data_IF_974372843113
#
_entry.id   IF_974372843113
#
_cell.length_a   1.000
_cell.length_b   1.000
_cell.length_c   1.000
_cell.angle_alpha   90.00
_cell.angle_beta   90.00
_cell.angle_gamma   90.00
#
_symmetry.space_group_name_H-M   'P 1'
#
loop_
_entity.id
_entity.type
_entity.pdbx_description
1 polymer ?
#
# COMPACT_ATOMS: atom_id res chain seq x y z
N UNK A 1 -35.57 33.67 49.64
CA UNK A 1 -35.66 32.28 48.84
C UNK A 1 -34.90 32.83 47.90
N UNK A 2 -33.57 32.35 47.54
CA UNK A 2 -32.37 32.98 46.60
C UNK A 2 -32.39 31.40 45.61
N UNK A 3 -32.88 31.67 44.58
CA UNK A 3 -32.58 30.49 43.85
C UNK A 3 -31.59 30.95 42.91
N UNK A 4 -30.26 30.35 42.98
CA UNK A 4 -29.13 30.44 42.18
C UNK A 4 -29.67 29.67 41.01
N UNK A 5 -29.61 30.97 39.85
CA UNK A 5 -29.61 30.46 38.92
C UNK A 5 -28.38 30.12 38.13
N UNK A 6 -27.54 29.52 37.94
CA UNK A 6 -26.46 29.01 37.53
C UNK A 6 -26.31 28.95 35.99
N UNK A 7 -25.76 30.33 35.07
CA UNK A 7 -25.48 30.25 33.59
C UNK A 7 -24.13 29.78 33.33
N UNK A 8 -24.94 28.82 32.50
CA UNK A 8 -23.34 27.82 31.91
C UNK A 8 -23.22 28.08 30.62
N UNK A 9 -22.25 29.42 30.35
CA UNK A 9 -21.49 29.83 29.21
C UNK A 9 -20.64 28.71 28.38
N UNK A 10 -21.32 27.56 27.19
CA UNK A 10 -20.69 27.11 26.67
C UNK A 10 -19.68 27.43 25.69
N UNK A 11 -18.50 27.67 25.66
CA UNK A 11 -17.19 27.92 24.40
C UNK A 11 -17.28 26.91 23.08
N UNK A 12 -16.84 27.91 21.55
CA UNK A 12 -17.44 27.00 20.79
C UNK A 12 -16.65 26.09 19.95
N UNK A 13 -16.06 25.44 20.98
CA UNK A 13 -15.05 24.23 20.57
C UNK A 13 -16.18 22.87 21.18
N UNK A 14 -17.49 23.37 22.61
CA UNK A 14 -18.11 22.57 22.77
C UNK A 14 -19.72 22.00 21.82
N UNK A 15 -19.93 23.24 21.40
CA UNK A 15 -21.18 23.02 20.05
C UNK A 15 -20.11 22.19 18.95
N UNK A 16 -18.85 21.95 18.58
CA UNK A 16 -18.42 20.97 17.95
C UNK A 16 -17.97 19.51 18.15
N UNK A 17 -17.70 19.52 19.43
CA UNK A 17 -17.56 18.26 20.35
C UNK A 17 -18.97 17.71 20.42
N UNK A 18 -19.91 18.17 20.74
CA UNK A 18 -21.66 18.01 20.56
C UNK A 18 -21.77 17.65 19.48
N UNK A 19 -21.40 17.98 18.05
CA UNK A 19 -22.18 17.77 16.60
C UNK A 19 -21.50 16.22 16.07
N UNK A 20 -19.75 16.63 16.67
CA UNK A 20 -19.29 14.99 16.92
C UNK A 20 -19.58 14.12 17.66
N UNK A 21 -20.13 13.91 18.64
CA UNK A 21 -21.02 13.06 19.40
C UNK A 21 -22.29 12.47 18.69
N UNK A 22 -23.24 13.61 18.62
CA UNK A 22 -24.21 13.38 17.43
C UNK A 22 -23.85 13.08 16.28
N UNK A 23 -22.92 13.13 15.76
CA UNK A 23 -22.65 12.24 14.33
C UNK A 23 -21.94 10.94 14.74
N UNK A 24 -21.44 10.66 16.21
CA UNK A 24 -21.08 9.51 16.42
C UNK A 24 -22.08 8.38 16.57
N UNK A 25 -23.66 9.37 17.02
CA UNK A 25 -24.54 8.26 17.29
C UNK A 25 -25.69 8.46 15.99
N UNK A 26 -25.62 9.16 14.94
CA UNK A 26 -26.54 9.29 13.70
C UNK A 26 -26.03 7.99 12.71
N UNK A 27 -27.30 7.56 12.14
CA UNK A 27 -26.68 6.40 11.32
C UNK A 27 -27.46 6.97 9.80
N UNK A 28 -26.78 8.37 9.56
CA UNK A 28 -26.65 8.82 8.27
C UNK A 28 -26.37 8.13 7.40
N UNK A 29 -26.67 7.80 6.14
CA UNK A 29 -26.24 7.15 5.35
C UNK A 29 -24.73 7.76 4.65
N UNK A 30 -24.28 7.57 4.12
CA UNK A 30 -22.68 8.44 3.91
C UNK A 30 -23.06 9.14 2.44
N UNK A 31 -22.86 10.14 2.47
CA UNK A 31 -23.51 10.94 0.97
C UNK A 31 -22.56 11.03 -0.13
N UNK A 32 -21.76 9.81 -0.75
CA UNK A 32 -20.87 9.76 -1.47
C UNK A 32 -21.02 10.63 -2.89
N UNK A 33 -22.45 10.05 -3.16
CA UNK A 33 -22.96 10.89 -4.20
C UNK A 33 -22.86 12.41 -4.30
N UNK A 34 -22.96 12.81 -3.28
CA UNK A 34 -23.49 14.50 -2.55
C UNK A 34 -22.16 15.06 -2.97
N UNK A 35 -21.24 14.62 -2.93
CA UNK A 35 -20.06 15.15 -3.26
C UNK A 35 -18.78 15.13 -4.76
N UNK A 36 -19.54 13.84 -5.79
CA UNK A 36 -18.78 14.15 -7.06
C UNK A 36 -20.09 14.90 -7.89
N UNK A 37 -21.35 14.82 -7.23
CA UNK A 37 -22.64 15.55 -8.08
C UNK A 37 -22.03 17.26 -8.01
N UNK A 38 -21.97 17.57 -6.72
CA UNK A 38 -21.47 18.73 -5.64
C UNK A 38 -20.24 19.23 -6.43
N UNK A 39 -19.44 18.53 -6.30
CA UNK A 39 -17.82 18.76 -7.61
C UNK A 39 -18.34 19.80 -8.91
N UNK A 40 -19.01 18.19 -9.38
CA UNK A 40 -18.76 19.06 -10.51
C UNK A 40 -19.95 19.69 -11.61
N UNK A 41 -21.02 20.94 -10.42
CA UNK A 41 -21.93 21.50 -10.74
C UNK A 41 -21.70 23.23 -9.81
N UNK A 42 -20.55 22.75 -8.88
CA UNK A 42 -19.32 23.48 -8.50
C UNK A 42 -18.24 24.29 -9.87
N UNK A 43 -17.79 23.67 -10.37
CA UNK A 43 -17.10 23.06 -11.25
C UNK A 43 -17.63 23.87 -12.64
N UNK A 44 -18.88 23.24 -13.50
CA UNK A 44 -19.91 23.54 -14.31
C UNK A 44 -20.34 25.32 -13.79
N UNK A 45 -20.82 25.55 -13.10
CA UNK A 45 -21.29 27.03 -12.90
C UNK A 45 -20.50 27.76 -12.66
N UNK A 46 -19.45 27.80 -12.23
CA UNK A 46 -18.31 28.62 -12.68
C UNK A 46 -17.53 28.85 -13.61
N UNK A 47 -17.31 27.70 -14.59
CA UNK A 47 -17.17 27.57 -15.83
C UNK A 47 -17.90 28.39 -17.01
N UNK A 48 -19.30 27.98 -16.78
CA UNK A 48 -20.28 28.84 -17.59
C UNK A 48 -20.40 30.43 -17.46
N UNK A 49 -20.42 30.93 -16.11
CA UNK A 49 -20.54 32.15 -15.79
C UNK A 49 -19.18 32.87 -15.86
N UNK A 50 -17.94 32.20 -15.50
CA UNK A 50 -16.61 32.88 -15.99
C UNK A 50 -16.48 34.02 -14.69
N UNK A 51 -17.30 34.38 -13.70
CA UNK A 51 -17.13 35.13 -12.75
C UNK A 51 -16.72 35.27 -11.66
N UNK A 52 -16.73 36.52 -10.20
CA UNK A 52 -16.20 36.40 -8.98
C UNK A 52 -16.06 35.28 -8.35
N UNK A 53 -16.75 33.97 -8.49
CA UNK A 53 -17.11 32.70 -7.80
C UNK A 53 -15.93 31.63 -8.49
N UNK A 54 -15.03 32.06 -9.35
CA UNK A 54 -13.95 30.58 -9.65
C UNK A 54 -13.54 30.33 -8.92
N UNK A 55 -12.45 31.09 -7.86
CA UNK A 55 -11.84 30.49 -6.93
C UNK A 55 -12.64 29.76 -5.59
N UNK A 56 -13.91 30.51 -5.31
CA UNK A 56 -14.31 29.53 -4.39
C UNK A 56 -15.04 28.18 -5.20
N UNK A 57 -15.74 27.95 -6.26
CA UNK A 57 -16.10 27.13 -6.63
C UNK A 57 -14.90 25.58 -6.96
N UNK A 58 -13.12 26.13 -7.16
CA UNK A 58 -12.53 25.69 -7.02
C UNK A 58 -12.09 24.63 -5.49
N UNK A 59 -12.23 25.93 -4.63
CA UNK A 59 -11.82 25.56 -3.14
C UNK A 59 -13.12 24.40 -2.38
N UNK A 60 -14.51 24.69 -3.46
CA UNK A 60 -15.85 23.73 -2.93
C UNK A 60 -15.35 22.34 -3.63
N UNK A 61 -14.85 22.36 -5.24
CA UNK A 61 -14.45 21.09 -5.98
C UNK A 61 -13.26 20.46 -5.30
N UNK A 62 -12.15 21.20 -4.49
CA UNK A 62 -11.23 20.58 -3.89
C UNK A 62 -11.96 19.89 -2.44
N UNK A 63 -12.54 20.48 -1.77
CA UNK A 63 -13.03 20.39 -0.05
C UNK A 63 -13.80 19.02 -0.61
N UNK A 64 -14.57 18.89 -1.60
CA UNK A 64 -15.80 17.93 -1.77
C UNK A 64 -14.79 16.91 -2.16
N UNK A 65 -13.54 16.77 -3.23
CA UNK A 65 -13.00 15.75 -3.94
C UNK A 65 -12.03 14.75 -2.80
N UNK A 66 -11.97 15.73 -1.60
CA UNK A 66 -11.23 15.31 -0.69
C UNK A 66 -11.66 14.32 0.54
N UNK A 67 -12.86 14.97 0.23
CA UNK A 67 -13.94 14.31 1.59
C UNK A 67 -14.35 12.91 0.96
N UNK A 68 -14.56 12.67 -0.48
CA UNK A 68 -14.82 11.66 -1.17
C UNK A 68 -14.34 10.60 -1.38
N UNK A 69 -12.76 10.71 -1.09
CA UNK A 69 -11.16 10.08 -0.86
C UNK A 69 -10.92 9.47 0.47
N UNK A 70 -11.48 10.72 1.39
CA UNK A 70 -11.20 9.86 2.73
C UNK A 70 -12.70 9.44 3.05
N UNK A 71 -13.85 9.28 2.36
CA UNK A 71 -14.94 8.25 2.39
C UNK A 71 -14.70 7.07 2.08
N UNK A 72 -13.77 6.80 1.09
CA UNK A 72 -13.38 5.68 0.01
C UNK A 72 -12.46 4.94 0.93
N UNK A 73 -11.39 5.48 1.59
CA UNK A 73 -10.26 4.98 2.45
C UNK A 73 -11.68 4.25 3.63
N UNK A 74 -12.26 5.24 4.36
CA UNK A 74 -12.57 4.53 5.24
C UNK A 74 -13.67 3.50 4.86
N UNK A 75 -13.96 3.11 3.83
CA UNK A 75 -14.98 1.90 3.57
C UNK A 75 -14.14 1.17 3.29
N UNK A 76 -12.41 1.46 2.60
CA UNK A 76 -11.47 -0.03 2.50
C UNK A 76 -10.88 -0.30 4.20
N UNK A 77 -10.92 0.68 4.42
CA UNK A 77 -10.46 0.48 6.03
C UNK A 77 -11.62 -0.34 7.08
N UNK A 78 -12.43 0.11 7.00
CA UNK A 78 -13.54 -1.29 7.40
C UNK A 78 -14.03 -2.41 6.97
N UNK A 79 -13.98 -2.03 5.51
CA UNK A 79 -13.50 -3.81 5.10
C UNK A 79 -12.18 -4.31 5.40
N UNK A 80 -11.40 -3.69 5.42
CA UNK A 80 -10.25 -4.85 6.49
C UNK A 80 -10.25 -5.16 7.51
N UNK A 81 -10.97 -4.28 8.59
CA UNK A 81 -11.18 -4.59 10.12
C UNK A 81 -12.30 -5.40 10.19
N UNK A 82 -12.99 -5.71 9.58
CA UNK A 82 -14.10 -6.77 9.18
C UNK A 82 -13.41 -7.99 8.92
N UNK A 83 -12.47 -8.20 7.83
CA UNK A 83 -11.42 -9.09 7.42
C UNK A 83 -10.84 -9.69 8.30
N UNK A 84 -10.15 -8.67 9.58
CA UNK A 84 -9.25 -9.12 10.22
C UNK A 84 -9.92 -9.98 11.46
N UNK A 85 -11.12 -8.83 12.28
CA UNK A 85 -11.90 -9.73 13.17
C UNK A 85 -12.49 -11.03 12.94
N UNK A 86 -12.30 -11.77 11.58
CA UNK A 86 -13.12 -12.68 11.07
C UNK A 86 -12.25 -13.38 11.71
N UNK A 87 -10.80 -13.45 11.56
CA UNK A 87 -9.94 -14.48 13.20
C UNK A 87 -10.67 -14.44 14.10
N UNK A 88 -11.01 -13.81 14.83
CA UNK A 88 -11.37 -13.64 16.27
C UNK A 88 -12.50 -14.91 16.18
N UNK A 89 -13.38 -15.20 15.40
CA UNK A 89 -14.70 -16.23 15.27
C UNK A 89 -14.44 -17.26 15.67
N UNK A 90 -15.11 -17.73 16.62
CA UNK A 90 -14.84 -19.31 17.15
C UNK A 90 -15.89 -20.05 16.53
N UNK A 91 -17.06 -19.54 16.52
CA UNK A 91 -18.35 -20.43 16.02
C UNK A 91 -18.47 -20.08 14.91
N UNK A 92 -19.58 -21.04 14.05
CA UNK A 92 -20.04 -20.74 13.02
C UNK A 92 -21.43 -20.10 13.24
N UNK A 93 -21.95 -19.80 14.16
CA UNK A 93 -22.69 -18.47 14.86
C UNK A 93 -22.33 -16.94 14.56
N UNK A 94 -21.04 -17.00 15.48
CA UNK A 94 -20.10 -15.85 15.31
C UNK A 94 -19.95 -15.21 13.97
N UNK A 95 -19.59 -15.82 13.34
CA UNK A 95 -19.09 -16.04 11.42
C UNK A 95 -20.37 -15.51 10.78
N UNK A 96 -21.47 -16.29 10.80
CA UNK A 96 -22.74 -15.85 10.75
C UNK A 96 -23.20 -14.39 11.21
N UNK A 97 -23.45 -14.20 12.60
CA UNK A 97 -23.71 -12.99 12.89
C UNK A 97 -22.79 -11.84 12.48
N UNK A 98 -21.26 -11.63 12.03
CA UNK A 98 -20.53 -11.60 12.15
C UNK A 98 -21.06 -10.43 10.46
N UNK A 99 -21.14 -11.74 9.62
CA UNK A 99 -21.18 -11.47 8.04
C UNK A 99 -22.60 -10.59 7.99
N UNK A 100 -23.86 -11.23 8.01
CA UNK A 100 -24.86 -11.22 7.94
C UNK A 100 -25.85 -10.40 8.43
N UNK A 101 -25.44 -10.13 10.15
CA UNK A 101 -26.17 -9.04 10.98
C UNK A 101 -25.40 -8.06 10.79
N UNK A 102 -24.10 -8.03 10.72
CA UNK A 102 -23.32 -6.61 11.21
C UNK A 102 -22.41 -6.25 9.96
N UNK A 103 -21.47 -7.02 9.06
CA UNK A 103 -21.07 -6.91 7.73
C UNK A 103 -21.78 -6.04 7.08
N UNK A 104 -22.99 -7.12 6.31
CA UNK A 104 -23.74 -6.97 5.41
C UNK A 104 -24.74 -5.72 5.41
N UNK A 105 -25.29 -5.76 6.83
CA UNK A 105 -26.09 -4.44 7.11
C UNK A 105 -25.73 -3.18 7.24
N UNK A 106 -24.24 -3.10 7.71
CA UNK A 106 -23.91 -2.16 7.77
C UNK A 106 -22.77 -1.11 7.04
N UNK A 107 -22.11 -1.83 6.28
CA UNK A 107 -20.95 -1.82 5.11
C UNK A 107 -21.90 -2.35 3.52
N UNK A 108 -22.27 -3.54 3.73
CA UNK A 108 -22.55 -4.00 2.31
C UNK A 108 -24.09 -3.16 1.89
N UNK A 109 -25.08 -3.04 2.44
CA UNK A 109 -26.22 -2.85 1.81
C UNK A 109 -26.40 -1.22 2.30
N UNK A 110 -25.47 -0.49 3.23
CA UNK A 110 -25.93 0.91 3.04
C UNK A 110 -24.75 1.77 2.56
N UNK A 111 -23.26 1.24 2.40
CA UNK A 111 -22.05 2.08 1.79
C UNK A 111 -21.80 1.40 0.41
N UNK A 112 -21.28 -0.08 0.52
CA UNK A 112 -20.71 -0.44 -1.00
C UNK A 112 -21.79 -0.83 -1.81
N UNK A 113 -22.52 -1.41 -1.64
CA UNK A 113 -23.92 -1.55 -2.99
C UNK A 113 -24.28 0.17 -3.27
N UNK A 114 -24.79 0.70 -2.50
CA UNK A 114 -25.14 2.75 -2.83
C UNK A 114 -23.70 2.78 -4.16
N UNK A 115 -22.47 2.64 -3.36
CA UNK A 115 -21.14 3.49 -4.56
C UNK A 115 -21.63 2.58 -5.47
N UNK A 116 -21.83 1.09 -5.65
CA UNK A 116 -21.42 0.32 -6.85
C UNK A 116 -22.61 0.50 -8.02
N UNK A 117 -23.75 0.85 -7.52
CA UNK A 117 -24.91 1.01 -8.45
C UNK A 117 -25.24 2.27 -8.69
N UNK A 118 -24.24 3.27 -8.09
CA UNK A 118 -24.80 4.56 -8.41
C UNK A 118 -23.75 5.01 -9.30
N UNK A 119 -24.14 5.57 -10.62
CA UNK A 119 -23.28 6.35 -11.74
C UNK A 119 -22.51 7.44 -11.68
N UNK A 120 -22.61 7.64 -10.58
CA UNK A 120 -21.78 9.43 -10.52
C UNK A 120 -20.42 9.66 -10.83
N UNK A 121 -19.95 8.71 -10.10
CA UNK A 121 -18.07 8.57 -10.88
C UNK A 121 -18.04 8.53 -11.93
N UNK A 122 -17.90 7.66 -12.92
CA UNK A 122 -17.94 7.24 -14.06
C UNK A 122 -18.42 8.68 -14.91
N UNK A 123 -19.90 8.87 -14.21
CA UNK A 123 -20.90 10.09 -15.37
C UNK A 123 -20.14 11.35 -15.32
N UNK A 124 -19.56 11.75 -14.10
CA UNK A 124 -18.57 12.71 -13.40
C UNK A 124 -17.51 13.07 -13.90
N UNK A 125 -16.89 12.10 -13.98
CA UNK A 125 -15.17 12.44 -13.73
C UNK A 125 -14.68 13.04 -15.19
N UNK A 126 -15.44 12.25 -16.18
CA UNK A 126 -14.62 13.24 -17.51
C UNK A 126 -15.09 14.61 -17.61
N UNK A 127 -16.58 14.71 -17.22
CA UNK A 127 -16.53 16.25 -17.49
C UNK A 127 -15.85 17.21 -15.98
N UNK A 128 -15.62 16.86 -15.40
CA UNK A 128 -14.52 16.91 -14.25
C UNK A 128 -13.42 17.39 -14.84
N UNK A 129 -12.70 16.43 -15.25
CA UNK A 129 -11.03 16.60 -15.50
C UNK A 129 -11.34 17.50 -16.99
N UNK A 130 -11.98 17.42 -17.41
CA UNK A 130 -12.23 18.32 -19.38
C UNK A 130 -12.26 19.94 -18.15
N UNK A 131 -12.68 20.43 -17.81
CA UNK A 131 -13.35 21.58 -16.72
C UNK A 131 -11.89 21.91 -16.46
N UNK A 132 -11.29 20.79 -15.75
CA UNK A 132 -10.12 21.73 -14.93
C UNK A 132 -8.43 21.79 -15.75
N UNK A 133 -8.95 20.68 -16.86
CA UNK A 133 -7.67 20.88 -18.04
C UNK A 133 -7.48 22.12 -18.74
N UNK A 134 -9.19 22.93 -18.88
CA UNK A 134 -9.02 24.03 -19.64
C UNK A 134 -8.74 25.12 -19.09
N UNK A 135 -9.06 24.84 -17.33
CA UNK A 135 -8.99 26.09 -16.21
C UNK A 135 -7.04 26.12 -16.13
N UNK A 136 -6.70 24.49 -16.09
CA UNK A 136 -4.85 24.44 -16.09
C UNK A 136 -4.08 25.37 -17.43
N UNK A 137 -5.08 25.16 -18.55
CA UNK A 137 -4.07 26.01 -20.05
C UNK A 137 -4.77 26.89 -19.83
N UNK A 138 -5.96 27.80 -19.13
CA UNK A 138 -6.16 29.40 -19.69
C UNK A 138 -5.63 29.97 -18.31
N UNK A 139 -4.39 30.84 -18.63
CA UNK A 139 -3.71 31.51 -17.94
C UNK A 139 -4.39 32.69 -17.14
N UNK A 140 -5.14 34.01 -18.12
CA UNK A 140 -5.95 34.89 -17.58
C UNK A 140 -6.89 34.62 -16.64
N UNK A 141 -7.97 33.28 -16.87
CA UNK A 141 -8.89 32.48 -15.68
C UNK A 141 -7.82 32.17 -14.68
N UNK A 142 -6.80 31.53 -14.33
CA UNK A 142 -6.10 31.40 -13.42
C UNK A 142 -5.84 32.71 -12.82
N UNK A 143 -5.64 34.14 -13.46
CA UNK A 143 -4.99 35.50 -12.56
C UNK A 143 -6.16 35.72 -12.25
N UNK A 144 -7.56 35.82 -12.80
CA UNK A 144 -8.38 35.89 -12.26
C UNK A 144 -8.92 35.38 -11.09
N UNK A 145 -8.81 34.25 -10.97
CA UNK A 145 -8.84 33.11 -9.31
C UNK A 145 -7.64 33.97 -8.34
N UNK A 146 -6.17 34.53 -8.94
CA UNK A 146 -5.64 34.39 -7.92
C UNK A 146 -5.96 36.00 -7.49
N UNK A 147 -6.65 36.66 -8.05
CA UNK A 147 -6.70 38.07 -7.98
C UNK A 147 -7.98 38.26 -6.87
N UNK A 148 -9.06 36.81 -6.73
CA UNK A 148 -10.20 36.38 -6.23
C UNK A 148 -9.80 36.17 -4.67
N UNK A 149 -8.39 35.30 -5.08
CA UNK A 149 -8.33 34.92 -3.69
C UNK A 149 -7.42 35.72 -2.78
N UNK A 150 -6.98 37.19 -2.98
CA UNK A 150 -5.99 37.79 -2.25
C UNK A 150 -7.05 38.74 -2.14
N UNK A 151 -8.23 39.58 -2.76
CA UNK A 151 -9.02 40.35 -2.45
C UNK A 151 -9.98 40.02 -1.57
N UNK A 152 -10.21 38.42 -1.31
CA UNK A 152 -10.60 37.76 0.10
C UNK A 152 -9.57 37.62 1.43
N UNK A 153 -8.43 37.83 1.17
CA UNK A 153 -7.34 38.09 2.15
C UNK A 153 -6.44 36.80 2.69
N UNK A 154 -6.73 36.02 1.48
CA UNK A 154 -6.37 34.39 1.68
C UNK A 154 -5.07 34.55 1.75
N UNK A 155 -4.70 34.96 0.53
CA UNK A 155 -2.95 34.88 0.56
C UNK A 155 -2.67 36.53 -0.18
N UNK A 156 -1.46 37.10 0.55
CA UNK A 156 -0.69 38.14 0.54
C UNK A 156 -0.04 38.08 -0.74
N UNK A 157 0.81 37.29 -1.20
CA UNK A 157 1.37 37.45 -2.77
C UNK A 157 0.06 36.47 -3.96
N UNK A 158 0.36 36.98 -5.29
CA UNK A 158 -0.25 36.63 -6.08
C UNK A 158 0.64 35.33 -6.63
N UNK A 159 1.70 35.33 -6.47
CA UNK A 159 2.64 33.52 -6.47
C UNK A 159 2.15 32.65 -5.64
N UNK A 160 1.90 33.31 -4.49
CA UNK A 160 1.69 32.53 -3.66
C UNK A 160 -0.14 31.74 -3.96
N UNK A 161 -0.82 32.85 -3.98
CA UNK A 161 -2.01 31.94 -4.72
C UNK A 161 -2.08 31.40 -5.83
N UNK A 162 -1.57 31.60 -6.98
CA UNK A 162 -1.27 30.80 -8.21
C UNK A 162 -0.81 29.45 -8.40
N UNK A 163 0.42 29.70 -6.91
CA UNK A 163 0.87 28.36 -6.30
C UNK A 163 -0.47 27.24 -5.70
N UNK A 164 -1.19 27.67 -5.58
CA UNK A 164 -2.34 27.07 -4.09
C UNK A 164 -3.35 26.58 -5.35
N UNK A 165 -3.07 27.43 -5.97
CA UNK A 165 -4.39 27.41 -7.59
C UNK A 165 -4.36 25.93 -8.03
N UNK A 166 -2.81 26.05 -8.98
CA UNK A 166 -2.33 25.21 -9.84
C UNK A 166 -2.22 23.76 -8.63
N UNK A 167 -1.95 23.68 -7.52
CA UNK A 167 -1.61 22.28 -6.89
C UNK A 167 -3.55 22.12 -6.65
N UNK A 168 -4.43 22.89 -6.34
CA UNK A 168 -6.10 22.45 -6.10
C UNK A 168 -6.09 21.64 -7.02
N UNK A 169 -5.91 22.55 -8.54
CA UNK A 169 -6.45 21.99 -9.75
C UNK A 169 -6.20 20.30 -9.76
N UNK A 170 -4.01 20.72 -9.88
CA UNK A 170 -3.83 19.10 -10.13
C UNK A 170 -4.19 18.24 -9.48
N UNK A 171 -4.45 18.20 -7.95
CA UNK A 171 -4.92 17.31 -7.05
C UNK A 171 -6.22 16.57 -7.09
N UNK A 172 -6.76 17.78 -7.79
CA UNK A 172 -8.20 17.36 -8.31
C UNK A 172 -7.95 16.36 -9.05
N UNK A 173 -7.84 16.51 -10.20
CA UNK A 173 -7.28 15.98 -11.24
C UNK A 173 -6.42 14.53 -10.94
N UNK A 174 -5.44 14.43 -10.14
CA UNK A 174 -4.98 13.01 -9.82
C UNK A 174 -5.85 12.47 -9.34
N UNK A 175 -6.98 12.87 -8.37
CA UNK A 175 -7.54 12.14 -7.40
C UNK A 175 -8.92 11.45 -7.69
N UNK A 176 -9.05 12.32 -9.14
CA UNK A 176 -10.48 11.49 -10.31
C UNK A 176 -9.54 10.21 -10.81
N UNK A 177 -8.64 10.86 -11.23
CA UNK A 177 -7.38 9.75 -12.52
C UNK A 177 -7.37 8.59 -11.22
N UNK A 178 -7.03 8.43 -10.31
CA UNK A 178 -6.79 7.20 -9.38
C UNK A 178 -7.71 6.59 -8.64
N UNK A 179 -9.20 7.12 -9.00
CA UNK A 179 -10.61 6.94 -8.16
C UNK A 179 -10.74 5.17 -9.05
N UNK A 180 -10.62 4.98 -9.84
CA UNK A 180 -10.99 3.96 -10.34
C UNK A 180 -9.89 3.02 -9.86
N UNK A 181 -8.86 2.41 -9.67
CA UNK A 181 -8.05 1.95 -8.64
C UNK A 181 -8.31 1.57 -7.60
N UNK A 182 -8.95 3.00 -7.16
CA UNK A 182 -9.17 2.59 -5.44
C UNK A 182 -10.40 1.68 -5.36
N UNK A 183 -11.59 2.44 -6.16
CA UNK A 183 -12.78 1.35 -5.85
C UNK A 183 -12.41 -0.20 -6.66
N UNK A 184 -11.57 -0.12 -7.35
CA UNK A 184 -11.32 -1.74 -7.73
C UNK A 184 -10.79 -2.15 -6.40
N UNK A 185 -9.89 -1.64 -5.64
CA UNK A 185 -9.09 -2.18 -4.29
C UNK A 185 -10.09 -2.32 -2.93
N UNK A 186 -11.13 -1.61 -3.15
CA UNK A 186 -12.85 -1.54 -2.24
C UNK A 186 -13.43 -2.81 -3.06
N UNK A 187 -13.48 -3.25 -4.04
CA UNK A 187 -14.01 -4.45 -4.56
C UNK A 187 -13.73 -5.76 -4.57
N UNK A 188 -12.17 -5.66 -5.13
CA UNK A 188 -11.33 -6.66 -4.61
C UNK A 188 -11.12 -7.33 -3.20
N UNK A 189 -11.18 -6.26 -1.90
CA UNK A 189 -11.52 -6.57 -0.66
C UNK A 189 -12.51 -6.76 -0.21
N UNK A 190 -13.74 -6.24 -0.25
CA UNK A 190 -14.99 -6.64 -0.62
C UNK A 190 -15.13 -8.25 -0.72
N UNK A 191 -14.53 -8.54 -1.83
CA UNK A 191 -14.87 -10.20 -2.47
C UNK A 191 -13.86 -11.49 -1.77
N UNK A 192 -13.01 -10.47 -1.40
CA UNK A 192 -11.86 -11.69 -0.36
C UNK A 192 -12.84 -12.02 0.61
N UNK A 193 -13.04 -10.56 1.66
CA UNK A 193 -13.74 -10.97 2.65
C UNK A 193 -15.18 -11.64 2.73
N UNK A 194 -16.02 -11.74 1.39
CA UNK A 194 -17.14 -12.36 1.34
C UNK A 194 -16.44 -13.75 1.61
N UNK A 195 -15.12 -14.13 0.46
CA UNK A 195 -14.80 -15.56 0.43
C UNK A 195 -14.54 -16.38 1.24
N UNK A 196 -13.63 -15.37 2.23
CA UNK A 196 -13.23 -15.70 3.59
C UNK A 196 -13.97 -16.18 4.67
N UNK A 197 -14.88 -15.52 4.61
CA UNK A 197 -16.06 -15.53 5.25
C UNK A 197 -17.26 -17.08 5.54
N UNK A 198 -16.85 -17.41 4.08
CA UNK A 198 -17.90 -18.63 3.90
C UNK A 198 -17.03 -19.73 4.07
N UNK A 199 -15.33 -19.60 3.61
CA UNK A 199 -14.68 -20.76 3.97
C UNK A 199 -14.32 -20.63 5.06
N UNK A 200 -14.51 -19.96 6.25
CA UNK A 200 -14.78 -20.10 7.53
C UNK A 200 -15.22 -20.69 8.15
N UNK A 201 -16.97 -20.40 7.54
CA UNK A 201 -18.28 -20.62 8.14
C UNK A 201 -18.32 -22.13 7.49
N UNK A 202 -17.87 -22.64 6.55
CA UNK A 202 -17.50 -24.02 5.95
C UNK A 202 -16.58 -24.97 6.83
N UNK A 203 -15.45 -24.21 7.05
CA UNK A 203 -14.55 -25.01 7.94
C UNK A 203 -15.14 -25.48 8.94
N UNK A 204 -15.77 -24.58 10.16
CA UNK A 204 -16.23 -24.65 11.21
C UNK A 204 -17.52 -25.56 11.16
N UNK A 205 -17.99 -25.79 10.03
CA UNK A 205 -19.27 -26.51 10.17
C UNK A 205 -19.00 -27.68 9.79
N UNK A 206 -17.62 -28.27 9.20
CA UNK A 206 -17.18 -29.28 8.92
C UNK A 206 -16.32 -29.97 9.99
N UNK A 207 -15.37 -29.32 10.41
CA UNK A 207 -15.22 -29.60 11.62
C UNK A 207 -15.90 -30.46 12.78
N UNK A 208 -17.03 -30.13 12.91
CA UNK A 208 -18.01 -30.93 14.13
C UNK A 208 -18.08 -32.50 13.67
N UNK A 209 -17.90 -32.89 12.58
CA UNK A 209 -18.19 -34.57 12.11
C UNK A 209 -16.64 -35.25 11.74
N UNK A 210 -15.60 -34.74 11.34
CA UNK A 210 -14.59 -35.40 11.09
C UNK A 210 -13.68 -35.45 12.27
N UNK A 211 -12.60 -36.80 12.09
CA UNK A 211 -11.80 -37.30 13.00
C UNK A 211 -10.86 -36.06 12.97
N UNK A 212 -10.57 -35.12 11.89
CA UNK A 212 -9.50 -34.18 11.53
C UNK A 212 -10.18 -32.92 12.62
N UNK A 213 -11.47 -33.20 12.99
CA UNK A 213 -11.96 -31.66 13.48
C UNK A 213 -12.12 -32.28 14.70
N UNK A 214 -12.75 -33.27 15.29
CA UNK A 214 -12.14 -33.82 16.83
C UNK A 214 -10.54 -33.39 17.33
N UNK A 215 -9.84 -33.74 16.62
CA UNK A 215 -8.35 -33.55 16.66
C UNK A 215 -8.10 -31.64 17.24
N UNK A 216 -8.50 -31.27 16.20
CA UNK A 216 -8.91 -29.58 16.08
C UNK A 216 -8.99 -29.12 16.82
N UNK A 217 -10.08 -29.60 17.58
CA UNK A 217 -11.43 -28.89 19.01
C UNK A 217 -10.29 -29.58 19.85
N UNK A 218 -9.62 -30.52 20.00
CA UNK A 218 -9.04 -31.31 21.16
C UNK A 218 -7.49 -30.17 21.41
N UNK A 219 -6.76 -29.69 20.27
CA UNK A 219 -5.65 -28.99 20.24
C UNK A 219 -5.89 -27.92 20.62
N UNK A 220 -7.27 -26.84 20.33
CA UNK A 220 -7.65 -25.38 20.41
C UNK A 220 -7.86 -25.87 22.01
N UNK A 221 -8.65 -26.42 22.55
CA UNK A 221 -8.88 -26.94 24.14
C UNK A 221 -7.93 -26.75 24.81
N UNK A 222 -6.98 -27.73 24.12
CA UNK A 222 -5.35 -27.35 25.01
C UNK A 222 -4.49 -26.41 24.99
N UNK A 223 -4.12 -25.51 23.87
CA UNK A 223 -4.29 -24.09 23.74
C UNK A 223 -4.80 -23.57 24.62
N UNK A 224 -5.82 -23.42 24.99
CA UNK A 224 -6.81 -22.51 26.15
C UNK A 224 -6.82 -22.57 27.25
N UNK A 225 -6.68 -24.18 27.30
CA UNK A 225 -6.65 -24.20 28.82
C UNK A 225 -5.30 -25.10 29.36
N UNK A 226 -4.04 -24.74 29.80
CA UNK A 226 -3.04 -25.66 29.57
C UNK A 226 -2.99 -26.81 30.62
N UNK A 227 -4.24 -26.68 31.97
CA UNK A 227 -4.72 -27.50 32.43
C UNK A 227 -5.01 -28.94 32.31
N UNK A 228 -5.77 -29.08 31.30
CA UNK A 228 -6.31 -29.90 29.99
C UNK A 228 -4.78 -30.45 29.39
N UNK A 229 -4.13 -29.90 28.98
CA UNK A 229 -2.87 -29.99 28.36
C UNK A 229 -2.05 -31.11 29.53
N UNK A 230 -2.04 -31.23 30.37
CA UNK A 230 -1.14 -32.33 31.54
C UNK A 230 -2.29 -33.50 31.46
N UNK A 231 -3.44 -33.69 31.51
CA UNK A 231 -4.35 -34.60 31.46
C UNK A 231 -4.50 -35.64 30.24
N UNK A 232 -4.24 -35.00 29.00
CA UNK A 232 -4.36 -35.45 27.84
C UNK A 232 -2.68 -35.75 27.28
N UNK A 233 -1.48 -35.53 28.21
CA UNK A 233 -0.41 -35.75 27.89
C UNK A 233 -0.47 -37.39 28.44
N UNK A 234 -1.18 -37.50 29.83
CA UNK A 234 -1.01 -38.46 30.60
C UNK A 234 -1.35 -40.01 29.92
N UNK A 235 -1.96 -39.74 28.77
CA UNK A 235 -2.67 -40.40 27.63
C UNK A 235 -1.21 -41.38 26.51
N UNK A 236 0.10 -40.77 26.84
CA UNK A 236 1.11 -41.40 26.16
C UNK A 236 1.45 -42.86 26.24
N UNK A 237 0.36 -43.71 27.31
CA UNK A 237 0.76 -44.95 27.20
C UNK A 237 -0.94 -45.47 26.68
N UNK A 238 -1.63 -45.07 26.47
CA UNK A 238 -3.19 -45.15 25.75
C UNK A 238 -3.30 -45.54 24.15
N UNK A 239 -1.95 -44.57 23.65
CA UNK A 239 -1.46 -43.66 22.33
C UNK A 239 -0.88 -44.73 21.45
N UNK A 240 -1.41 -45.73 20.89
CA UNK A 240 -0.48 -46.64 20.03
C UNK A 240 -0.75 -46.06 18.75
N UNK A 241 0.29 -45.19 17.88
CA UNK A 241 0.54 -44.91 16.60
C UNK A 241 1.53 -45.63 15.74
N UNK A 242 0.72 -46.64 14.94
CA UNK A 242 1.68 -47.43 13.93
C UNK A 242 1.38 -46.76 12.87
N UNK A 243 2.71 -46.76 12.23
CA UNK A 243 2.54 -46.49 10.92
C UNK A 243 2.21 -47.67 10.23
N UNK A 244 0.90 -47.08 9.24
CA UNK A 244 0.66 -47.57 8.45
C UNK A 244 0.69 -47.29 7.00
N UNK A 245 1.46 -48.24 6.24
CA UNK A 245 1.44 -48.10 4.69
C UNK A 245 0.98 -49.84 4.19
N UNK A 246 1.33 -49.31 2.79
CA UNK A 246 0.87 -50.45 2.11
C UNK A 246 2.36 -50.30 1.17
N UNK A 247 2.36 -51.89 0.77
CA UNK A 247 3.62 -52.17 -0.19
C UNK A 247 3.20 -51.86 -1.50
N UNK A 248 3.76 -50.71 -2.59
CA UNK A 248 3.50 -50.72 -4.42
C UNK A 248 5.01 -51.06 -4.76
N UNK A 249 4.76 -51.06 -6.23
CA UNK A 249 6.06 -51.08 -6.87
C UNK A 249 7.38 -49.91 -6.55
N UNK A 250 6.60 -49.01 -5.87
CA UNK A 250 7.58 -47.42 -5.82
C UNK A 250 7.84 -47.76 -4.15
N UNK A 251 7.74 -48.74 -3.21
CA UNK A 251 8.12 -49.00 -2.42
C UNK A 251 9.35 -49.57 -1.63
N UNK A 252 10.27 -49.73 -2.98
CA UNK A 252 11.64 -49.97 -3.01
C UNK A 252 12.14 -48.73 -3.22
N UNK A 253 11.75 -47.62 -3.90
CA UNK A 253 12.51 -46.14 -4.00
C UNK A 253 13.23 -45.93 -2.53
N UNK A 254 14.05 -46.11 -2.47
CA UNK A 254 14.97 -45.05 -0.94
C UNK A 254 15.53 -43.58 -2.02
N UNK A 255 14.96 -42.85 -1.64
CA UNK A 255 14.85 -41.38 -1.73
C UNK A 255 16.39 -41.09 -1.64
N UNK A 256 17.54 -40.67 -2.21
CA UNK A 256 18.87 -40.61 -2.02
C UNK A 256 18.52 -39.19 -0.87
N UNK A 257 18.77 -38.94 0.57
CA UNK A 257 18.38 -37.87 1.12
C UNK A 257 19.95 -37.01 0.51
N UNK A 258 19.55 -36.11 0.29
CA UNK A 258 20.40 -35.02 0.24
C UNK A 258 20.59 -33.71 1.24
N UNK A 259 19.45 -34.24 1.94
CA UNK A 259 19.07 -33.14 2.62
C UNK A 259 18.55 -33.84 4.24
N UNK A 260 19.18 -34.73 4.62
CA UNK A 260 19.46 -34.91 6.17
C UNK A 260 20.23 -33.96 6.70
N UNK A 261 19.45 -32.21 6.90
CA UNK A 261 20.16 -31.74 8.07
C UNK A 261 20.10 -32.32 8.79
N UNK A 262 21.15 -32.70 9.05
CA UNK A 262 22.13 -33.51 10.18
C UNK A 262 21.81 -32.57 11.35
N UNK A 263 21.00 -32.30 12.19
CA UNK A 263 21.18 -31.58 13.78
C UNK A 263 22.62 -31.15 14.11
N UNK A 264 23.41 -30.33 13.40
CA UNK A 264 24.59 -29.99 14.20
C UNK A 264 24.43 -29.24 15.12
N UNK A 265 25.33 -29.76 16.04
CA UNK A 265 25.89 -29.44 17.93
C UNK A 265 25.18 -27.61 17.60
N UNK A 266 24.28 -27.45 18.54
CA UNK A 266 23.59 -26.03 18.32
C UNK A 266 25.48 -25.26 18.50
N UNK A 267 25.26 -24.54 18.34
CA UNK A 267 25.84 -23.90 18.21
C UNK A 267 25.70 -22.88 19.65
N UNK A 268 26.86 -22.56 20.36
CA UNK A 268 26.29 -21.61 22.10
C UNK A 268 26.32 -20.42 21.53
N UNK A 269 24.70 -20.03 21.47
CA UNK A 269 24.68 -18.45 21.50
C UNK A 269 25.55 -17.84 22.12
N UNK A 270 26.21 -16.90 21.76
CA UNK A 270 27.27 -16.05 22.67
C UNK A 270 26.12 -15.46 23.13
N UNK A 271 26.12 -14.73 24.70
CA UNK A 271 25.61 -14.31 25.39
C UNK A 271 25.79 -12.32 24.97
N UNK A 272 25.37 -12.10 23.97
CA UNK A 272 25.45 -10.54 23.37
C UNK A 272 24.68 -9.66 24.50
N UNK A 273 25.57 -8.80 25.82
CA UNK A 273 25.15 -7.74 26.78
C UNK A 273 24.23 -7.02 25.58
N UNK A 274 23.09 -6.60 26.23
CA UNK A 274 22.16 -5.46 26.07
C UNK A 274 22.54 -3.95 25.11
N UNK A 275 23.92 -3.73 24.84
CA UNK A 275 24.32 -3.17 24.16
C UNK A 275 24.85 -2.96 22.75
N UNK A 276 24.30 -4.24 22.04
CA UNK A 276 25.20 -4.93 20.94
C UNK A 276 23.80 -4.39 19.53
N UNK A 277 23.07 -4.00 19.35
CA UNK A 277 22.26 -3.72 18.52
C UNK A 277 22.78 -2.22 17.78
N UNK A 278 22.42 -1.42 17.90
CA UNK A 278 21.83 -0.08 17.00
C UNK A 278 24.06 0.52 16.71
N UNK A 279 24.96 0.55 17.65
CA UNK A 279 26.20 1.00 17.24
C UNK A 279 26.91 0.48 16.13
N UNK A 280 27.35 -0.42 15.93
CA UNK A 280 27.45 -1.70 14.72
C UNK A 280 26.53 -2.02 14.42
N UNK A 281 25.39 -2.19 14.06
CA UNK A 281 24.37 -2.42 12.54
C UNK A 281 23.98 -0.22 11.86
N UNK A 282 24.33 0.34 12.74
CA UNK A 282 24.34 2.13 11.99
C UNK A 282 25.94 1.32 11.72
N UNK A 283 27.13 1.39 12.20
CA UNK A 283 28.45 1.02 11.19
C UNK A 283 28.23 0.14 10.29
N UNK A 284 27.25 -1.19 10.30
CA UNK A 284 27.88 -1.89 9.37
C UNK A 284 26.69 -1.16 8.20
N UNK A 285 25.74 -0.58 8.36
CA UNK A 285 24.83 0.28 7.19
C UNK A 285 25.77 1.57 6.51
N UNK A 286 26.59 2.30 7.48
CA UNK A 286 27.30 3.34 7.10
C UNK A 286 27.98 2.72 6.11
N UNK A 287 29.26 1.66 6.43
CA UNK A 287 29.81 0.96 5.84
C UNK A 287 29.27 0.05 4.25
N UNK A 288 28.09 -0.11 4.34
CA UNK A 288 27.58 -0.34 2.97
C UNK A 288 26.99 0.52 2.44
N UNK A 289 26.48 1.97 2.65
CA UNK A 289 26.20 3.31 2.14
C UNK A 289 27.82 3.59 1.72
N UNK A 290 28.56 3.56 2.25
CA UNK A 290 29.98 4.04 1.79
C UNK A 290 30.54 2.88 0.38
N UNK A 291 30.25 1.52 0.37
CA UNK A 291 30.72 0.57 -0.70
C UNK A 291 29.68 0.97 -1.45
N UNK A 292 28.56 1.10 -1.46
CA UNK A 292 28.05 1.38 -2.66
C UNK A 292 27.39 3.08 -3.17
N UNK A 293 28.19 3.25 -3.16
CA UNK A 293 28.38 5.15 -3.84
C UNK A 293 28.34 4.89 -5.11
N UNK A 294 27.92 5.90 -5.95
CA UNK A 294 27.57 6.27 -7.16
C UNK A 294 28.91 6.38 -7.60
N UNK A 295 29.95 6.86 -7.15
CA UNK A 295 31.51 7.48 -7.46
C UNK A 295 32.31 5.79 -7.38
N UNK A 296 32.21 4.82 -6.42
CA UNK A 296 32.50 3.76 -6.57
C UNK A 296 31.92 2.74 -7.86
N UNK A 297 30.68 2.78 -8.12
CA UNK A 297 30.18 2.17 -9.51
C UNK A 297 31.11 2.96 -11.16
N UNK A 298 31.01 4.13 -10.69
CA UNK A 298 32.00 5.08 -11.65
C UNK A 298 33.58 4.39 -12.30
N UNK A 299 33.90 4.37 -11.11
CA UNK A 299 35.53 3.81 -10.71
C UNK A 299 35.39 2.30 -11.21
N UNK A 300 34.89 1.70 -10.58
CA UNK A 300 34.80 0.25 -11.25
C UNK A 300 34.06 0.00 -12.54
N UNK A 301 33.51 0.77 -13.22
CA UNK A 301 33.57 0.99 -14.48
C UNK A 301 34.52 1.27 -15.43
N UNK A 302 35.07 2.20 -15.09
CA UNK A 302 36.73 2.96 -15.17
C UNK A 302 37.72 1.96 -15.92
N UNK A 303 37.36 1.39 -14.59
CA UNK A 303 38.83 0.22 -14.35
C UNK A 303 38.40 -0.70 -15.07
N UNK A 304 37.50 -1.56 -15.53
CA UNK A 304 36.73 -2.63 -16.22
C UNK A 304 37.10 -1.88 -17.54
N UNK A 305 36.85 -0.67 -17.43
CA UNK A 305 37.41 -0.81 -19.09
C UNK A 305 38.34 -0.14 -19.71
N UNK A 306 39.10 0.16 -18.56
CA UNK A 306 41.01 0.33 -18.93
C UNK A 306 41.66 0.97 -20.12
N UNK A 307 40.50 2.14 -20.35
CA UNK A 307 41.23 3.21 -21.74
C UNK A 307 40.40 2.32 -23.07
N UNK A 308 39.49 1.50 -23.01
CA UNK A 308 38.80 0.84 -24.27
C UNK A 308 37.71 1.74 -24.33
N UNK A 309 37.47 1.85 -25.45
CA UNK A 309 36.17 2.58 -26.05
C UNK A 309 35.01 1.91 -25.60
N UNK A 310 34.62 0.78 -26.14
CA UNK A 310 33.82 -0.31 -25.80
C UNK A 310 34.13 -1.26 -24.71
N UNK A 311 33.03 -1.64 -23.94
CA UNK A 311 33.84 -2.80 -23.06
C UNK A 311 31.89 -3.96 -23.38
N UNK A 312 32.17 -5.10 -23.84
CA UNK A 312 30.90 -5.74 -23.62
C UNK A 312 30.88 -6.69 -22.39
N UNK A 313 29.81 -7.36 -22.77
CA UNK A 313 29.10 -8.34 -21.64
C UNK A 313 29.85 -9.31 -20.86
N UNK A 314 30.47 -10.12 -22.16
CA UNK A 314 30.92 -11.02 -22.36
C UNK A 314 32.33 -11.11 -21.71
N UNK A 315 33.22 -10.21 -21.60
CA UNK A 315 34.57 -9.61 -21.37
C UNK A 315 34.15 -9.33 -19.66
N UNK A 316 32.87 -8.81 -19.06
CA UNK A 316 32.95 -8.57 -17.60
C UNK A 316 32.95 -10.00 -16.75
N UNK A 317 33.65 -10.09 -15.79
CA UNK A 317 34.03 -11.29 -14.83
C UNK A 317 33.87 -10.96 -13.74
N UNK A 318 32.89 -11.39 -13.17
CA UNK A 318 31.88 -10.79 -11.64
C UNK A 318 32.73 -12.30 -11.34
N UNK A 319 33.20 -11.99 -9.89
CA UNK A 319 34.24 -12.71 -8.84
C UNK A 319 33.19 -12.81 -7.82
N UNK A 320 32.41 -11.72 -7.43
CA UNK A 320 31.98 -11.23 -5.91
C UNK A 320 30.14 -10.51 -5.96
N UNK A 321 29.94 -10.95 -5.02
CA UNK A 321 28.41 -10.23 -5.05
C UNK A 321 28.69 -8.70 -4.62
N UNK A 322 29.49 -8.15 -4.40
CA UNK A 322 29.91 -6.77 -4.52
C UNK A 322 30.03 -5.99 -6.28
N UNK A 323 31.22 -6.62 -6.66
CA UNK A 323 30.89 -6.71 -8.40
C UNK A 323 29.54 -6.56 -9.03
N UNK A 324 29.19 -7.19 -8.81
CA UNK A 324 27.81 -7.53 -9.49
C UNK A 324 27.03 -6.30 -9.44
N UNK A 325 26.71 -6.12 -7.84
CA UNK A 325 26.09 -4.57 -6.94
C UNK A 325 26.57 -3.76 -8.26
N UNK A 326 27.81 -3.58 -8.18
CA UNK A 326 28.21 -2.10 -8.83
C UNK A 326 27.99 -2.07 -10.11
N UNK A 327 28.37 -3.52 -10.82
CA UNK A 327 27.74 -3.54 -12.04
C UNK A 327 26.04 -2.98 -12.28
N UNK A 328 25.20 -3.51 -11.46
CA UNK A 328 23.42 -2.96 -11.43
C UNK A 328 24.02 -1.62 -11.03
N UNK A 329 24.50 -0.72 -10.37
CA UNK A 329 24.09 0.40 -9.77
C UNK A 329 24.94 1.48 -11.26
N UNK A 330 25.83 0.73 -12.05
CA UNK A 330 26.16 1.50 -13.52
C UNK A 330 25.50 0.95 -14.51
N UNK A 331 24.48 0.13 -14.39
CA UNK A 331 23.51 0.03 -15.74
C UNK A 331 21.84 1.03 -15.33
N UNK A 332 21.77 0.57 -14.48
CA UNK A 332 20.23 1.23 -13.77
C UNK A 332 20.87 3.25 -14.03
N UNK A 333 22.18 3.37 -14.07
CA UNK A 333 22.43 5.23 -14.05
C UNK A 333 22.60 5.71 -15.48
N UNK A 334 22.07 4.54 -16.32
CA UNK A 334 22.45 4.82 -17.61
C UNK A 334 22.22 5.88 -18.55
N UNK A 335 20.91 6.59 -18.47
CA UNK A 335 20.03 7.62 -18.31
C UNK A 335 21.07 8.79 -17.76
N UNK A 336 22.00 8.83 -17.47
CA UNK A 336 22.30 10.31 -16.73
C UNK A 336 23.25 11.14 -17.25
N UNK A 337 23.36 12.56 -17.38
CA UNK A 337 24.19 13.45 -18.50
C UNK A 337 25.19 13.64 -18.09
N UNK A 338 25.97 13.21 -16.78
CA UNK A 338 27.16 12.94 -16.34
C UNK A 338 27.94 11.92 -16.16
N UNK A 339 27.68 10.86 -16.52
CA UNK A 339 28.49 9.73 -16.86
C UNK A 339 29.28 10.04 -18.09
N UNK A 340 30.23 9.20 -17.89
CA UNK A 340 31.76 9.18 -19.16
C UNK A 340 31.46 7.77 -20.26
N UNK A 341 29.92 7.67 -20.11
CA UNK A 341 29.92 6.26 -20.64
C UNK A 341 28.50 5.96 -21.07
N UNK A 342 27.72 5.18 -21.90
CA UNK A 342 26.80 5.04 -22.32
C UNK A 342 26.24 3.04 -22.42
N UNK A 343 25.38 2.69 -21.78
CA UNK A 343 24.64 1.31 -21.86
C UNK A 343 23.84 1.35 -23.11
N UNK A 344 24.40 0.14 -24.34
CA UNK A 344 23.47 -0.27 -25.27
C UNK A 344 23.23 -1.74 -24.37
N UNK A 345 21.55 -2.08 -24.19
CA UNK A 345 21.38 -3.43 -24.15
C UNK A 345 21.13 -3.81 -25.62
N UNK A 346 21.57 -5.41 -25.60
CA UNK A 346 21.24 -6.17 -26.61
C UNK A 346 20.45 -7.18 -26.30
N UNK A 347 19.92 -8.04 -27.42
CA UNK A 347 18.90 -9.25 -27.32
C UNK A 347 19.93 -10.16 -26.29
N UNK A 348 18.92 -11.11 -25.06
CA UNK A 348 19.72 -12.00 -24.69
C UNK A 348 19.94 -11.77 -23.16
N UNK A 349 20.50 -12.66 -22.55
CA UNK A 349 20.95 -12.78 -21.29
C UNK A 349 22.57 -13.80 -21.28
N UNK A 350 23.11 -13.31 -20.31
CA UNK A 350 24.48 -13.64 -20.35
C UNK A 350 24.87 -14.61 -18.71
N UNK A 351 25.50 -15.59 -18.79
CA UNK A 351 26.04 -16.00 -17.28
C UNK A 351 27.85 -15.49 -17.22
N UNK A 352 27.36 -15.13 -16.03
CA UNK A 352 28.92 -14.81 -15.97
C UNK A 352 29.10 -14.69 -14.07
N UNK A 353 30.21 -15.78 -13.80
CA UNK A 353 30.62 -15.90 -12.29
C UNK A 353 29.19 -16.44 -11.53
N UNK A 354 28.67 -16.91 -12.34
CA UNK A 354 26.93 -17.68 -11.29
C UNK A 354 26.07 -16.11 -11.34
N UNK A 355 26.15 -15.19 -11.88
CA UNK A 355 25.21 -14.33 -12.02
C UNK A 355 24.91 -14.34 -13.39
N UNK A 356 23.56 -13.75 -13.70
CA UNK A 356 22.75 -13.90 -14.86
C UNK A 356 22.71 -12.38 -14.86
N UNK A 357 23.22 -11.48 -16.34
CA UNK A 357 23.27 -10.66 -16.55
C UNK A 357 22.52 -10.26 -18.03
N UNK A 358 22.30 -9.04 -18.40
CA UNK A 358 21.78 -8.59 -19.74
C UNK A 358 23.15 -8.90 -20.49
N UNK A 359 22.89 -8.98 -21.61
CA UNK A 359 23.83 -8.54 -22.97
C UNK A 359 23.59 -7.09 -23.24
N UNK A 360 24.83 -6.33 -22.98
CA UNK A 360 24.61 -5.17 -22.74
C UNK A 360 26.56 -4.79 -23.49
N UNK A 361 26.66 -3.67 -23.87
CA UNK A 361 27.73 -2.77 -24.13
C UNK A 361 28.44 -1.80 -23.72
N UNK A 362 29.38 -1.29 -22.42
CA UNK A 362 29.58 -0.17 -22.79
C UNK A 362 30.02 0.46 -23.10
N UNK A 363 29.65 1.99 -23.95
CA UNK A 363 30.49 2.62 -24.78
C UNK A 363 30.92 4.17 -24.40
N UNK A 364 31.91 4.36 -24.45
CA UNK A 364 32.44 5.66 -23.66
C UNK A 364 32.05 7.00 -24.76
N UNK A 365 31.28 8.07 -24.04
CA UNK A 365 30.99 9.24 -24.82
C UNK A 365 32.69 9.87 -25.26
N UNK A 366 32.54 10.67 -26.70
CA UNK A 366 33.78 11.15 -26.63
C UNK A 366 33.31 12.50 -26.27
N UNK A 367 34.86 13.01 -25.81
CA UNK A 367 34.90 14.53 -24.87
C UNK A 367 35.39 15.47 -26.56
N UNK A 368 34.10 16.24 -26.54
CA UNK A 368 34.36 17.39 -27.70
C UNK A 368 35.66 18.29 -27.43
N UNK A 369 36.22 18.02 -27.72
CA UNK A 369 37.39 18.96 -28.13
C UNK A 369 36.75 20.29 -28.40
N UNK A 370 36.81 21.16 -27.43
CA UNK A 370 36.97 22.80 -27.54
C UNK A 370 38.04 22.71 -28.69
N UNK A 371 37.84 23.04 -29.69
CA UNK A 371 38.77 23.62 -30.64
C UNK A 371 38.81 25.17 -30.28
N UNK A 372 39.86 25.13 -29.75
CA UNK A 372 40.01 26.87 -29.69
C UNK A 372 41.41 27.66 -30.79
#
# INVERSE_FOLDING_TARGET
MDSFEEDITLPDYTVKLLDLFVSLTSDEAREYNSYVYATYSALKTADAERNDYLYNALVTAYNNTTRLIDELKTLHNNIRRHHQALNDFATANDVLKGHFDIYKTLIMDRIYHPLKTLDSVPRFKAPILRILADWLSDLPLRQMMSDQAIQRGKFSAPEEAMEDILRKISNIMDLYEGMDAMLEQIDRKNTAYTRSSIEKMRYLLNTDRSIKGKLVDLLTDIARNPVHAAKILGFDSCINLYRQGFVDEKSLYTRTDRSALREGVPLKIAEFGETFGDSQVQGFIHRARLIYTSQNALKYIEELMAGRVVLSSPEIKLSNDHDFILLMLATLRSGDRNLFYRVEFLEGTLESGGYRIPNMRFVRKEVKAHVG
#
